data_IF_120498425627
#
_entry.id   IF_120498425627
#
_cell.length_a   1.000
_cell.length_b   1.000
_cell.length_c   1.000
_cell.angle_alpha   90.00
_cell.angle_beta   90.00
_cell.angle_gamma   90.00
#
_symmetry.space_group_name_H-M   'P 1'
#
loop_
_entity.id
_entity.type
_entity.pdbx_description
1 polymer ?
#
# COMPACT_ATOMS: atom_id res chain seq x y z
N UNK A 1 -10.54 14.46 9.11
CA UNK A 1 -11.57 13.89 8.76
C UNK A 1 -11.68 12.85 10.55
N UNK A 2 -12.41 13.52 11.12
CA UNK A 2 -13.01 13.49 12.68
C UNK A 2 -14.51 13.78 12.43
N UNK A 3 -15.51 12.62 12.48
CA UNK A 3 -15.61 11.48 13.57
C UNK A 3 -15.54 10.23 13.18
N UNK A 4 -15.44 10.46 11.22
CA UNK A 4 -15.87 8.64 10.56
C UNK A 4 -14.88 7.80 10.87
N UNK A 5 -13.30 8.36 11.14
CA UNK A 5 -12.42 7.49 11.59
C UNK A 5 -12.49 6.86 13.05
N UNK A 6 -13.39 7.13 13.79
CA UNK A 6 -13.62 6.58 15.11
C UNK A 6 -14.33 4.95 15.30
N UNK A 7 -14.76 4.69 13.66
CA UNK A 7 -15.39 3.78 14.04
C UNK A 7 -15.34 2.71 12.89
N UNK A 8 -14.68 3.30 12.03
CA UNK A 8 -14.38 2.81 10.56
C UNK A 8 -12.96 2.84 10.12
N UNK A 9 -12.31 2.12 10.05
CA UNK A 9 -10.99 2.25 9.32
C UNK A 9 -11.06 3.08 7.90
N UNK A 10 -9.87 3.91 7.74
CA UNK A 10 -10.23 5.10 6.85
C UNK A 10 -10.03 3.94 5.36
N UNK A 11 -9.47 3.55 5.53
CA UNK A 11 -8.86 2.17 3.74
C UNK A 11 -9.90 1.62 3.46
N UNK A 12 -10.92 1.23 4.43
CA UNK A 12 -12.28 0.69 4.22
C UNK A 12 -13.06 1.48 4.02
N UNK A 13 -12.99 2.95 3.64
CA UNK A 13 -14.23 3.94 3.33
C UNK A 13 -14.48 3.57 1.55
N UNK A 14 -15.37 3.57 1.45
CA UNK A 14 -15.83 3.58 -0.20
C UNK A 14 -15.30 4.96 -0.82
N UNK A 15 -14.61 4.58 -1.89
CA UNK A 15 -14.74 5.79 -3.16
C UNK A 15 -15.37 5.26 -4.08
N UNK A 16 -16.64 6.31 -4.05
CA UNK A 16 -17.33 5.83 -5.56
C UNK A 16 -17.53 4.42 -5.29
N UNK A 17 -17.58 3.56 -5.93
CA UNK A 17 -17.94 2.29 -5.82
C UNK A 17 -17.29 0.90 -5.30
N UNK A 18 -15.96 1.34 -4.93
CA UNK A 18 -14.75 0.50 -4.71
C UNK A 18 -14.58 0.60 -3.06
N UNK A 19 -13.89 -0.06 -2.41
CA UNK A 19 -13.24 0.73 -1.15
C UNK A 19 -11.80 0.95 -1.21
N UNK A 20 -11.36 1.82 -0.83
CA UNK A 20 -10.23 2.78 -0.66
C UNK A 20 -9.05 1.77 -0.93
N UNK A 21 -8.86 0.83 -0.42
CA UNK A 21 -7.69 -0.15 -0.47
C UNK A 21 -7.81 -0.72 -1.73
N UNK A 22 -8.67 -0.83 -2.49
CA UNK A 22 -8.87 -1.75 -3.79
C UNK A 22 -7.76 -0.32 -4.75
N UNK A 23 -7.60 0.19 -4.47
CA UNK A 23 -6.87 1.48 -4.84
C UNK A 23 -5.18 0.96 -5.00
N UNK A 24 -4.56 1.12 -4.16
CA UNK A 24 -2.90 0.87 -4.11
C UNK A 24 -2.74 -0.71 -4.14
N UNK A 25 -4.22 -1.63 -4.02
CA UNK A 25 -3.59 -3.16 -5.08
C UNK A 25 -3.82 -3.00 -5.89
N UNK A 26 -4.71 -2.68 -6.69
CA UNK A 26 -4.95 -2.61 -8.24
C UNK A 26 -3.71 -1.89 -9.03
N UNK A 27 -2.50 -0.80 -8.16
CA UNK A 27 -1.02 -0.44 -8.60
C UNK A 27 0.10 -1.93 -8.70
N UNK A 28 0.05 -2.27 -7.69
CA UNK A 28 0.56 -3.52 -6.99
C UNK A 28 0.56 -4.56 -8.16
N UNK A 29 -0.85 -4.68 -8.74
CA UNK A 29 -1.24 -6.05 -9.54
C UNK A 29 -0.81 -5.46 -10.84
N UNK A 30 -0.99 -4.29 -11.28
CA UNK A 30 -0.41 -3.52 -12.70
C UNK A 30 0.88 -3.68 -12.72
N UNK A 31 1.69 -3.97 -11.44
CA UNK A 31 3.40 -3.85 -11.85
C UNK A 31 3.05 -5.28 -11.71
N UNK A 32 2.77 -6.61 -11.88
CA UNK A 32 2.67 -7.46 -11.27
C UNK A 32 3.12 -8.70 -10.37
N UNK A 33 2.61 -7.28 -9.31
CA UNK A 33 2.61 -8.56 -7.62
C UNK A 33 1.56 -9.00 -7.40
N UNK A 34 1.87 -10.45 -7.30
CA UNK A 34 1.27 -11.10 -6.82
C UNK A 34 0.86 -11.80 -5.09
N UNK A 35 2.24 -11.63 -4.88
CA UNK A 35 2.27 -11.36 -3.24
C UNK A 35 2.69 -10.55 -2.77
N UNK A 36 1.22 -10.47 -1.81
CA UNK A 36 0.57 -9.37 -1.13
C UNK A 36 0.52 -9.15 0.74
N UNK A 37 1.61 -8.64 1.15
CA UNK A 37 1.44 -8.38 2.46
C UNK A 37 0.48 -7.20 3.00
N UNK A 38 -0.55 -7.26 3.86
CA UNK A 38 -1.36 -6.70 4.40
C UNK A 38 -0.79 -6.29 5.89
N UNK A 39 -0.36 -4.92 6.27
CA UNK A 39 -0.06 -4.64 7.38
C UNK A 39 -1.41 -3.86 7.71
N UNK A 40 -2.28 -4.40 9.01
CA UNK A 40 -2.77 -3.13 9.69
C UNK A 40 -3.10 -3.27 11.22
N UNK A 41 -4.06 -2.59 11.95
CA UNK A 41 -4.05 -2.91 13.54
C UNK A 41 -4.78 -4.30 13.75
N UNK A 42 -4.39 -4.54 14.94
CA UNK A 42 -5.35 -5.65 15.49
C UNK A 42 -6.88 -5.67 15.21
N UNK A 43 -7.48 -4.22 15.18
CA UNK A 43 -8.90 -3.97 15.62
C UNK A 43 -9.14 -4.05 14.02
N UNK A 44 -8.60 -4.19 13.17
CA UNK A 44 -8.97 -3.84 11.57
C UNK A 44 -8.85 -4.60 10.85
N UNK A 45 -7.91 -5.67 11.57
CA UNK A 45 -7.89 -7.14 11.10
C UNK A 45 -8.71 -7.82 10.37
N UNK A 46 -9.70 -8.27 11.24
CA UNK A 46 -10.70 -8.93 10.79
C UNK A 46 -11.66 -8.73 9.74
N UNK A 47 -11.89 -7.24 9.32
CA UNK A 47 -12.43 -6.76 8.14
C UNK A 47 -11.74 -6.62 7.30
N UNK A 48 -10.77 -6.19 7.19
CA UNK A 48 -9.56 -6.99 5.76
C UNK A 48 -9.47 -7.70 5.38
N UNK A 49 -9.81 -9.07 6.08
CA UNK A 49 -9.87 -10.53 6.14
C UNK A 49 -11.29 -10.67 5.84
N UNK A 50 -11.97 -10.10 6.13
CA UNK A 50 -13.23 -10.05 5.54
C UNK A 50 -13.78 -9.49 4.05
N UNK A 51 -12.99 -8.48 3.92
CA UNK A 51 -12.89 -7.66 2.46
C UNK A 51 -12.23 -8.73 1.40
N UNK A 52 -10.65 -8.74 1.57
CA UNK A 52 -10.10 -9.51 0.68
C UNK A 52 -10.25 -10.95 0.64
N UNK A 53 -10.01 -11.60 1.87
CA UNK A 53 -10.15 -12.65 1.94
C UNK A 53 -8.41 -13.55 1.53
N UNK A 54 -8.76 -14.09 0.57
CA UNK A 54 -6.46 -14.89 0.59
C UNK A 54 -6.49 -14.38 -0.58
N UNK A 55 -7.24 -13.44 -1.68
CA UNK A 55 -7.21 -13.04 -2.77
C UNK A 55 -7.51 -13.73 -3.97
N UNK A 56 -7.67 -14.91 -3.89
CA UNK A 56 -7.90 -15.98 -4.82
C UNK A 56 -9.04 -15.00 -6.08
N UNK A 57 -9.89 -14.68 -5.80
CA UNK A 57 -10.83 -13.47 -6.38
C UNK A 57 -10.10 -12.91 -7.27
N UNK A 58 -9.05 -12.39 -7.13
CA UNK A 58 -8.80 -11.31 -8.37
C UNK A 58 -7.15 -11.69 -8.24
N UNK A 59 -6.59 -12.99 -8.40
CA UNK A 59 -5.82 -13.42 -8.67
C UNK A 59 -4.35 -13.18 -8.39
N UNK A 60 -4.24 -12.83 -6.83
CA UNK A 60 -3.46 -12.49 -5.88
C UNK A 60 -2.91 -13.49 -4.43
N UNK A 61 -2.32 -13.08 -3.84
CA UNK A 61 -2.00 -13.87 -2.57
C UNK A 61 -1.88 -12.78 -1.44
N UNK A 62 -3.13 -12.92 -0.55
CA UNK A 62 -2.85 -11.92 0.58
C UNK A 62 -2.43 -12.70 1.67
N UNK A 63 -1.27 -12.00 2.37
CA UNK A 63 -0.96 -12.58 4.00
C UNK A 63 -1.07 -11.33 4.72
N UNK A 64 -1.22 -11.57 6.07
CA UNK A 64 -1.61 -10.50 7.21
C UNK A 64 -0.85 -10.38 7.67
N UNK A 65 -0.37 -9.16 8.09
CA UNK A 65 0.68 -8.95 9.99
C UNK A 65 -0.19 -8.19 10.57
N UNK A 66 -0.21 -7.87 11.85
CA UNK A 66 -0.31 -7.09 12.93
C UNK A 66 0.36 -5.90 12.89
N UNK A 67 0.22 -4.67 12.75
CA UNK A 67 1.14 -3.19 13.20
C UNK A 67 0.73 -2.99 14.91
N UNK A 68 1.42 -3.35 15.74
CA UNK A 68 1.17 -3.08 17.26
C UNK A 68 0.43 -1.62 17.89
N UNK A 69 1.47 -0.70 17.24
CA UNK A 69 1.84 0.66 17.20
C UNK A 69 2.09 1.80 16.01
N UNK A 70 1.60 2.88 15.82
CA UNK A 70 2.24 3.39 14.29
C UNK A 70 3.36 3.81 14.61
N UNK A 71 4.57 2.85 14.62
CA UNK A 71 5.70 3.80 14.84
C UNK A 71 6.64 4.37 13.29
N UNK A 72 6.01 4.35 12.36
CA UNK A 72 6.14 5.06 11.04
C UNK A 72 6.66 4.05 10.11
N UNK A 73 6.59 4.38 8.63
CA UNK A 73 6.55 3.73 7.26
C UNK A 73 7.33 2.58 7.77
N UNK A 74 8.84 2.92 7.93
CA UNK A 74 10.32 1.69 8.07
C UNK A 74 9.63 0.81 8.68
N UNK A 75 8.51 0.58 10.35
CA UNK A 75 7.99 -0.87 10.65
C UNK A 75 7.49 -1.80 9.51
N UNK A 76 7.40 -1.33 8.61
CA UNK A 76 6.59 -2.01 7.31
C UNK A 76 7.47 -2.92 7.54
N UNK A 77 9.07 -2.79 7.01
CA UNK A 77 9.89 -3.32 6.48
C UNK A 77 10.11 -4.95 7.83
N UNK A 78 10.59 -3.77 9.16
CA UNK A 78 10.76 -5.21 9.89
C UNK A 78 9.36 -6.38 10.51
N UNK A 79 8.17 -5.64 10.28
CA UNK A 79 7.02 -6.46 10.57
C UNK A 79 7.18 -7.45 9.49
N UNK A 80 7.28 -7.21 7.63
CA UNK A 80 7.35 -8.08 6.77
C UNK A 80 8.44 -8.62 6.16
N UNK A 81 9.66 -8.62 7.62
CA UNK A 81 10.61 -9.08 7.28
C UNK A 81 11.06 -10.86 6.71
N UNK A 82 10.10 -11.20 7.32
CA UNK A 82 10.02 -12.79 7.01
C UNK A 82 9.37 -12.78 6.04
N UNK A 83 8.38 -12.32 5.30
CA UNK A 83 7.48 -11.96 3.99
C UNK A 83 8.42 -11.60 2.94
N UNK A 84 9.21 -11.08 3.47
CA UNK A 84 9.92 -10.12 2.19
C UNK A 84 11.01 -11.26 1.72
N UNK A 85 11.69 -11.42 2.71
CA UNK A 85 13.34 -12.60 2.65
C UNK A 85 14.46 -11.96 1.83
N UNK A 86 14.79 -12.97 0.82
CA UNK A 86 15.43 -12.36 0.04
C UNK A 86 15.04 -11.37 -1.39
N UNK A 87 13.91 -11.32 -1.81
CA UNK A 87 12.86 -10.85 -2.53
C UNK A 87 12.96 -9.19 -2.34
N UNK A 88 13.31 -8.79 -3.61
CA UNK A 88 13.16 -7.31 -3.94
C UNK A 88 11.28 -6.88 -3.81
N UNK A 89 11.04 -5.61 -3.04
CA UNK A 89 9.98 -5.37 -2.28
C UNK A 89 9.16 -4.21 -3.33
N UNK A 90 8.15 -3.87 -3.08
CA UNK A 90 7.16 -2.69 -2.90
C UNK A 90 6.38 -2.40 -2.11
N UNK A 91 6.71 -1.15 -1.57
CA UNK A 91 6.14 -0.35 -0.57
C UNK A 91 5.02 0.81 -0.92
N UNK A 92 3.41 0.45 -0.53
CA UNK A 92 2.48 1.32 -0.96
C UNK A 92 1.63 1.72 0.03
N UNK A 93 1.49 2.75 -0.06
CA UNK A 93 0.31 3.13 1.58
C UNK A 93 -0.95 2.89 1.17
N UNK A 94 -1.74 2.30 1.80
CA UNK A 94 -3.15 2.06 1.78
C UNK A 94 -4.39 3.06 1.82
N UNK A 95 -3.82 4.63 2.07
CA UNK A 95 -4.58 5.19 1.06
C UNK A 95 -3.78 6.48 0.20
N UNK A 96 -2.96 5.79 -0.61
CA UNK A 96 -2.60 6.21 -1.39
C UNK A 96 -3.60 6.35 -3.01
N UNK A 97 -3.57 7.15 -3.89
CA UNK A 97 -4.30 7.04 -5.09
C UNK A 97 -3.25 7.45 -6.59
N UNK A 98 -3.20 6.57 -7.23
CA UNK A 98 -2.60 6.88 -8.38
C UNK A 98 -3.54 6.81 -9.46
N UNK A 99 -3.64 7.74 -10.58
CA UNK A 99 -3.98 8.18 -12.03
C UNK A 99 -3.45 8.53 -12.67
N UNK A 100 -3.11 8.57 -13.99
CA UNK A 100 -2.57 9.04 -14.63
C UNK A 100 -2.06 8.56 -15.97
N UNK A 101 -1.50 9.17 -17.31
CA UNK A 101 -1.19 8.33 -18.64
C UNK A 101 -0.10 8.09 -18.49
N UNK A 102 1.24 8.25 -17.45
CA UNK A 102 2.36 8.10 -17.71
C UNK A 102 2.37 6.88 -16.58
N UNK A 103 1.49 6.31 -15.74
CA UNK A 103 1.09 4.93 -14.71
C UNK A 103 2.02 4.04 -15.47
N UNK A 104 1.94 3.53 -16.50
CA UNK A 104 2.31 2.23 -16.66
C UNK A 104 4.08 2.16 -16.89
N UNK A 105 4.59 3.57 -17.67
CA UNK A 105 5.46 4.07 -17.25
C UNK A 105 6.58 3.74 -16.31
N UNK A 106 6.19 4.27 -14.95
CA UNK A 106 6.24 4.19 -13.96
C UNK A 106 6.14 3.30 -13.44
N UNK A 107 5.30 1.92 -13.45
CA UNK A 107 5.12 0.53 -12.74
C UNK A 107 6.75 -0.25 -13.64
N UNK A 108 6.60 0.22 -14.91
CA UNK A 108 7.84 -0.58 -15.98
C UNK A 108 9.15 -0.77 -15.15
N UNK A 109 9.28 0.86 -14.50
CA UNK A 109 10.09 1.35 -14.26
C UNK A 109 10.94 0.74 -13.09
N UNK A 110 9.92 0.49 -12.19
CA UNK A 110 9.92 0.47 -10.87
C UNK A 110 10.33 -1.46 -10.73
N UNK A 111 9.65 -2.17 -11.87
CA UNK A 111 9.95 -3.16 -12.05
C UNK A 111 11.16 -3.81 -12.21
N UNK A 112 11.59 -2.91 -13.09
CA UNK A 112 13.14 -3.16 -13.72
C UNK A 112 13.98 -2.94 -12.68
N UNK A 113 13.63 -2.39 -11.74
CA UNK A 113 15.16 -2.11 -10.58
C UNK A 113 15.54 -3.62 -9.91
N UNK A 114 16.67 -3.54 -10.24
CA UNK A 114 17.10 -5.00 -10.20
C UNK A 114 18.76 -4.51 -8.25
N UNK A 115 19.01 -3.10 -8.17
CA UNK A 115 19.87 -2.75 -7.25
C UNK A 115 19.02 -1.98 -6.92
N UNK A 116 19.43 -0.87 -5.40
CA UNK A 116 19.16 0.03 -5.10
C UNK A 116 17.46 0.43 -4.73
N UNK A 117 16.97 2.21 -4.62
CA UNK A 117 15.78 1.74 -4.02
C UNK A 117 14.85 3.07 -5.32
N UNK A 118 13.84 2.90 -5.57
CA UNK A 118 13.14 4.27 -6.97
C UNK A 118 12.20 4.61 -5.51
N UNK A 119 12.22 6.05 -5.65
CA UNK A 119 10.88 6.47 -5.06
C UNK A 119 10.32 7.99 -5.82
N UNK A 120 9.22 8.13 -5.72
CA UNK A 120 8.41 8.96 -6.62
C UNK A 120 8.20 10.00 -5.54
N UNK A 121 8.60 11.15 -6.76
CA UNK A 121 7.88 12.67 -5.75
C UNK A 121 7.02 13.23 -6.55
N UNK A 122 5.96 13.71 -5.71
CA UNK A 122 5.19 14.78 -6.96
C UNK A 122 5.08 15.98 -6.12
N UNK A 123 5.26 16.78 -6.87
CA UNK A 123 4.92 17.98 -7.18
C UNK A 123 3.40 18.80 -6.33
N UNK A 124 3.70 18.91 -5.12
CA UNK A 124 2.50 19.69 -4.25
C UNK A 124 2.42 21.18 -3.97
N UNK A 125 1.40 21.81 -3.56
CA UNK A 125 1.43 23.18 -2.86
C UNK A 125 1.67 22.98 -2.06
N UNK A 126 1.68 22.58 -0.74
CA UNK A 126 2.13 22.55 0.29
C UNK A 126 3.34 21.18 0.79
N UNK A 127 4.57 21.87 0.93
CA UNK A 127 5.43 20.66 0.66
C UNK A 127 5.76 20.67 2.31
N UNK A 128 5.34 21.33 3.30
CA UNK A 128 6.08 21.23 4.36
C UNK A 128 5.41 19.94 5.51
N UNK A 129 4.43 19.49 4.74
CA UNK A 129 3.13 18.29 5.59
C UNK A 129 3.63 17.23 5.42
N UNK A 130 4.87 16.79 4.03
CA UNK A 130 5.10 15.53 3.69
C UNK A 130 6.89 15.91 3.48
N UNK A 131 7.64 14.57 3.38
CA UNK A 131 8.76 13.99 3.06
C UNK A 131 9.16 14.90 1.68
N UNK A 132 10.41 16.11 1.19
CA UNK A 132 10.76 16.82 0.74
C UNK A 132 12.10 16.07 0.32
N UNK A 133 12.08 15.92 -1.12
CA UNK A 133 13.26 15.17 -1.66
C UNK A 133 13.77 16.59 -2.17
N UNK A 134 15.20 17.00 -1.96
CA UNK A 134 16.07 17.74 -3.13
C UNK A 134 16.88 16.73 -3.88
N UNK A 135 16.40 16.89 -5.34
CA UNK A 135 17.24 16.17 -6.22
C UNK A 135 18.50 17.30 -6.60
#
# INVERSE_FOLDING_TARGET
MYPVAQSVNKQMLPIYDKPMVYYPISVLMLSGIKDILIITTSDDLPTFKNLLGNGEQIGVKFTYAIQPKPEGLAQAFIIGEEFIGDSSVCLILGDNFFYGQSFIDFLERSASLKKGAIVYAYPVMDPERFGVVEI
#
